data_IF_485120511470
#
_entry.id   IF_485120511470
#
_cell.length_a   1.000
_cell.length_b   1.000
_cell.length_c   1.000
_cell.angle_alpha   90.00
_cell.angle_beta   90.00
_cell.angle_gamma   90.00
#
_symmetry.space_group_name_H-M   'P 1'
#
loop_
_entity.id
_entity.type
_entity.pdbx_description
1 polymer ?
#
# COMPACT_ATOMS: atom_id res chain seq x y z
N UNK A 1 9.66 2.57 9.53
CA UNK A 1 8.97 2.11 10.33
C UNK A 1 8.01 0.90 9.69
N UNK A 2 7.63 0.04 10.03
CA UNK A 2 7.16 -0.83 8.95
C UNK A 2 5.67 -1.26 9.59
N UNK A 3 5.09 -0.32 8.55
CA UNK A 3 3.24 -0.27 9.16
C UNK A 3 2.35 -1.53 8.22
N UNK A 4 1.26 -1.12 8.93
CA UNK A 4 0.40 -2.41 8.29
C UNK A 4 -1.13 -1.44 7.43
N UNK A 5 -1.59 -1.94 6.70
CA UNK A 5 -2.52 -1.27 5.85
C UNK A 5 -3.56 -2.07 5.56
N UNK A 6 -5.10 -1.54 6.13
CA UNK A 6 -6.29 -2.47 5.34
C UNK A 6 -7.34 -2.15 4.50
N UNK A 7 -7.61 -2.70 3.83
CA UNK A 7 -8.75 -2.32 3.33
C UNK A 7 -10.31 -3.03 2.85
N UNK A 8 -11.12 -2.85 2.65
CA UNK A 8 -12.60 -3.70 2.38
C UNK A 8 -12.21 -3.50 0.73
N UNK A 9 -12.57 -4.56 0.17
CA UNK A 9 -12.48 -4.92 -0.88
C UNK A 9 -13.47 -5.78 -1.71
N UNK A 10 -14.44 -5.41 -2.16
CA UNK A 10 -15.39 -7.02 -2.77
C UNK A 10 -16.32 -8.18 -1.41
N UNK A 11 -16.37 -7.40 -0.73
CA UNK A 11 -16.62 -8.13 1.07
C UNK A 11 -15.16 -9.50 1.25
N UNK A 12 -14.01 -8.85 0.55
CA UNK A 12 -12.74 -9.12 1.34
C UNK A 12 -11.89 -7.86 1.92
N UNK A 13 -11.10 -8.39 2.88
CA UNK A 13 -10.25 -7.89 3.57
C UNK A 13 -8.90 -8.31 2.79
N UNK A 14 -8.34 -6.90 2.16
CA UNK A 14 -6.97 -6.94 2.00
C UNK A 14 -5.71 -6.22 2.41
N UNK A 15 -5.13 -6.92 3.11
CA UNK A 15 -3.79 -6.59 3.96
C UNK A 15 -2.87 -6.42 2.96
N UNK A 16 -1.77 -4.92 3.33
CA UNK A 16 -0.93 -4.76 2.60
C UNK A 16 0.04 -4.05 3.77
N UNK A 17 1.84 -4.03 3.90
CA UNK A 17 2.53 -3.67 4.79
C UNK A 17 3.60 -2.49 4.02
N UNK A 18 3.48 -1.59 4.89
CA UNK A 18 4.16 -0.44 3.83
C UNK A 18 5.94 -0.09 4.90
N UNK A 19 6.69 0.27 4.07
CA UNK A 19 7.86 1.34 5.15
C UNK A 19 8.72 2.45 4.61
N UNK A 20 8.45 2.92 4.82
CA UNK A 20 8.55 4.52 4.92
C UNK A 20 10.66 4.79 5.12
N UNK A 21 11.19 4.86 3.95
CA UNK A 21 12.27 5.11 3.98
C UNK A 21 12.75 6.40 3.44
N UNK A 22 13.42 7.55 4.17
CA UNK A 22 13.52 8.52 4.10
C UNK A 22 12.15 9.39 3.31
N UNK A 23 12.14 9.82 2.12
CA UNK A 23 11.25 10.20 1.35
C UNK A 23 10.54 9.17 0.17
N UNK A 24 10.72 8.12 0.43
CA UNK A 24 10.41 6.86 -0.06
C UNK A 24 9.17 5.95 0.54
N UNK A 25 8.31 5.88 0.35
CA UNK A 25 7.12 4.93 0.42
C UNK A 25 7.48 3.50 0.04
N UNK A 26 7.67 2.15 0.28
CA UNK A 26 7.90 1.07 -0.20
C UNK A 26 6.36 0.20 -0.07
N UNK A 27 5.42 -0.36 -0.62
CA UNK A 27 4.29 -1.28 -0.34
C UNK A 27 3.89 -2.43 -0.60
N UNK A 28 4.55 -3.79 0.16
CA UNK A 28 4.01 -4.93 0.08
C UNK A 28 3.01 -5.52 -0.21
N UNK A 29 2.40 -5.59 -1.42
CA UNK A 29 1.41 -6.08 -1.51
C UNK A 29 1.11 -7.43 -1.07
N UNK A 30 -0.52 -7.95 -1.23
CA UNK A 30 -0.65 -9.62 -0.70
C UNK A 30 0.16 -10.54 -1.57
N UNK A 31 0.26 -10.34 -2.89
CA UNK A 31 1.02 -10.79 -4.03
C UNK A 31 2.69 -11.11 -3.37
N UNK A 32 2.58 -10.73 -2.61
CA UNK A 32 4.54 -10.46 -2.32
C UNK A 32 4.93 -9.67 -3.73
N UNK A 33 4.45 -8.86 -4.02
CA UNK A 33 4.91 -7.63 -5.12
C UNK A 33 5.64 -6.23 -4.11
N UNK A 34 6.43 -5.33 -4.28
CA UNK A 34 6.42 -4.60 -3.47
C UNK A 34 6.22 -3.33 -5.02
N UNK A 35 5.90 -2.37 -4.09
CA UNK A 35 5.75 -1.09 -5.11
C UNK A 35 6.40 0.32 -3.81
N UNK A 36 7.27 0.86 -5.08
CA UNK A 36 7.78 2.17 -4.43
C UNK A 36 7.10 3.59 -4.87
N UNK A 37 7.62 4.58 -4.39
CA UNK A 37 6.63 5.71 -4.67
C UNK A 37 7.76 6.59 -3.54
N UNK A 38 7.53 8.23 -4.07
CA UNK A 38 8.27 9.11 -3.60
C UNK A 38 7.20 9.90 -2.99
N UNK A 39 7.17 9.94 -1.85
CA UNK A 39 6.01 10.99 -1.02
C UNK A 39 6.10 12.25 -1.39
N UNK A 40 7.36 12.67 -1.51
CA UNK A 40 7.54 14.56 -1.35
C UNK A 40 6.48 15.21 -1.32
N UNK A 41 6.34 15.05 0.46
CA UNK A 41 5.60 15.60 1.21
C UNK A 41 3.89 15.22 1.15
N UNK A 42 3.72 14.28 0.29
CA UNK A 42 2.48 13.32 0.02
C UNK A 42 2.47 12.32 1.81
N UNK A 43 1.22 12.04 2.16
CA UNK A 43 0.75 11.45 3.46
C UNK A 43 1.11 9.72 3.07
N UNK A 44 2.11 8.73 3.53
CA UNK A 44 2.55 7.76 3.47
C UNK A 44 1.53 6.77 3.58
N UNK A 45 0.54 6.84 4.73
CA UNK A 45 -0.81 6.09 4.37
C UNK A 45 -1.62 5.78 3.47
N UNK A 46 -2.13 7.29 3.64
CA UNK A 46 -2.80 7.66 1.66
C UNK A 46 -2.00 7.19 0.82
N UNK A 47 -0.29 7.32 0.39
CA UNK A 47 -0.31 6.56 -0.67
C UNK A 47 -0.35 5.18 -0.20
N UNK A 48 -0.08 4.61 0.41
CA UNK A 48 -0.17 2.67 0.77
C UNK A 48 -1.61 3.02 0.12
N UNK A 49 -2.65 3.32 0.61
CA UNK A 49 -3.93 2.76 0.34
C UNK A 49 -4.01 2.74 -1.27
N UNK A 50 -3.75 3.78 -2.27
CA UNK A 50 -3.86 4.04 -3.15
C UNK A 50 -3.57 2.66 -3.82
N UNK A 51 -2.19 2.36 -3.63
CA UNK A 51 -1.57 0.90 -4.02
C UNK A 51 -2.53 -0.20 -3.93
N UNK A 52 -2.92 -0.34 -2.61
CA UNK A 52 -3.42 -1.76 -1.89
C UNK A 52 -4.82 -1.59 -3.05
N UNK A 53 -5.59 -0.35 -3.12
CA UNK A 53 -6.88 -0.09 -4.00
C UNK A 53 -6.97 -0.60 -5.07
N UNK A 54 -5.64 -0.27 -5.98
CA UNK A 54 -5.52 -0.25 -6.99
C UNK A 54 -4.87 -1.87 -7.39
N UNK A 55 -4.64 -2.51 -6.75
CA UNK A 55 -4.11 -3.68 -6.15
C UNK A 55 -5.63 -4.88 -6.33
N UNK A 56 -6.68 -4.30 -5.42
CA UNK A 56 -7.71 -4.89 -5.19
C UNK A 56 -8.61 -4.67 -6.75
N UNK A 57 -8.46 -3.46 -7.45
CA UNK A 57 -9.34 -3.49 -8.78
C UNK A 57 -8.84 -4.20 -9.42
N UNK A 58 -7.41 -4.41 -9.64
CA UNK A 58 -7.09 -5.44 -10.45
C UNK A 58 -7.38 -6.95 -10.54
N UNK A 59 -7.33 -6.98 -8.91
CA UNK A 59 -7.69 -8.93 -8.50
C UNK A 59 -8.86 -9.37 -7.99
N UNK A 60 -9.35 -8.26 -8.58
CA UNK A 60 -11.19 -8.77 -8.17
C UNK A 60 -11.90 -8.59 -9.79
#
# INVERSE_FOLDING_TARGET
>A
MHEEISIESNGKVITAYYTITGDTLDVTLPDGSTRTTQLRGLDPESAAEVHLKAYALKNT
#
